data_IF_678647035023
#
_entry.id   IF_678647035023
#
_cell.length_a   1.000
_cell.length_b   1.000
_cell.length_c   1.000
_cell.angle_alpha   90.00
_cell.angle_beta   90.00
_cell.angle_gamma   90.00
#
_symmetry.space_group_name_H-M   'P 1'
#
loop_
_entity.id
_entity.type
_entity.pdbx_description
1 polymer ?
#
# COMPACT_ATOMS: atom_id res chain seq x y z
N UNK A 1 -21.46 13.20 -13.38
CA UNK A 1 -19.80 13.86 -13.60
C UNK A 1 -19.05 14.19 -12.50
N UNK A 2 -18.12 14.07 -12.36
CA UNK A 2 -17.27 14.50 -11.16
C UNK A 2 -16.87 16.13 -11.62
N UNK A 3 -16.79 17.41 -10.94
CA UNK A 3 -17.14 18.39 -11.43
C UNK A 3 -15.79 18.49 -11.52
N UNK A 4 -14.96 19.86 -12.09
CA UNK A 4 -13.27 19.89 -12.61
C UNK A 4 -12.77 20.21 -10.90
N UNK A 5 -12.92 20.82 -10.06
CA UNK A 5 -12.23 20.85 -9.43
C UNK A 5 -12.41 19.33 -7.73
N UNK A 6 -13.86 18.24 -8.37
CA UNK A 6 -13.57 17.45 -7.51
C UNK A 6 -12.59 16.12 -8.56
N UNK A 7 -12.17 16.49 -9.78
CA UNK A 7 -11.10 15.50 -10.05
C UNK A 7 -10.02 16.16 -9.58
N UNK A 8 -9.64 17.18 -9.32
CA UNK A 8 -8.28 17.98 -8.90
C UNK A 8 -8.47 17.39 -7.47
N UNK A 9 -9.57 17.43 -6.47
CA UNK A 9 -9.27 17.20 -5.37
C UNK A 9 -8.99 15.68 -5.31
N UNK A 10 -9.70 14.57 -6.33
CA UNK A 10 -9.42 13.40 -6.43
C UNK A 10 -7.53 12.89 -6.82
N UNK A 11 -7.25 13.97 -7.56
CA UNK A 11 -5.96 13.52 -8.04
C UNK A 11 -4.81 13.74 -6.59
N UNK A 12 -5.40 15.69 -5.84
CA UNK A 12 -4.80 15.76 -4.43
C UNK A 12 -4.98 14.81 -2.87
N UNK A 13 -5.61 14.02 -3.58
CA UNK A 13 -5.66 12.72 -2.67
C UNK A 13 -4.93 11.97 -2.36
N UNK A 14 -4.53 11.30 -4.00
CA UNK A 14 -4.30 10.23 -4.03
C UNK A 14 -2.31 10.01 -4.14
N UNK A 15 -2.04 8.94 -3.34
CA UNK A 15 -1.21 9.02 -3.03
C UNK A 15 0.26 8.86 -3.96
N UNK A 16 -0.41 7.69 -5.60
CA UNK A 16 0.48 7.45 -6.81
C UNK A 16 0.87 9.10 -6.96
N UNK A 17 -0.38 9.78 -7.12
CA UNK A 17 -0.11 10.89 -7.99
C UNK A 17 0.96 11.98 -7.36
N UNK A 18 1.39 12.09 -6.10
CA UNK A 18 2.32 12.70 -5.31
C UNK A 18 3.96 11.78 -5.80
N UNK A 19 3.64 10.63 -5.70
CA UNK A 19 5.16 9.96 -5.85
C UNK A 19 5.40 10.80 -7.33
N UNK A 20 4.15 10.62 -8.23
CA UNK A 20 4.83 10.56 -9.76
C UNK A 20 5.17 11.98 -10.01
N UNK A 21 4.36 13.36 -8.80
CA UNK A 21 4.56 14.67 -9.16
C UNK A 21 6.29 14.54 -8.88
N UNK A 22 6.31 14.17 -7.95
CA UNK A 22 7.84 14.53 -6.81
C UNK A 22 8.85 14.11 -8.16
N UNK A 23 8.64 12.73 -8.49
CA UNK A 23 9.97 12.00 -9.22
C UNK A 23 9.82 13.49 -10.50
N UNK A 24 8.45 13.63 -11.27
CA UNK A 24 8.15 14.74 -12.55
C UNK A 24 9.09 15.76 -11.81
N UNK A 25 8.85 16.53 -10.92
CA UNK A 25 9.92 17.76 -10.84
C UNK A 25 11.12 17.51 -10.25
N UNK A 26 11.54 16.39 -10.14
CA UNK A 26 13.47 15.86 -9.72
C UNK A 26 13.70 15.45 -10.91
N UNK A 27 13.37 15.14 -11.88
CA UNK A 27 13.72 15.10 -13.62
C UNK A 27 13.52 16.21 -14.13
N UNK A 28 12.61 16.74 -14.03
CA UNK A 28 12.57 18.31 -14.93
C UNK A 28 13.70 19.19 -14.31
N UNK A 29 13.75 19.06 -12.92
CA UNK A 29 15.06 20.18 -12.38
C UNK A 29 16.47 19.79 -12.82
N UNK A 30 16.61 18.41 -13.20
CA UNK A 30 17.78 17.95 -13.41
C UNK A 30 17.98 17.91 -15.00
N UNK A 31 16.81 17.70 -16.06
CA UNK A 31 17.11 17.50 -17.36
C UNK A 31 16.83 19.30 -18.14
N UNK A 32 16.51 19.89 -17.34
CA UNK A 32 15.93 20.91 -18.57
C UNK A 32 17.42 21.95 -18.25
N UNK A 33 18.14 22.06 -17.04
CA UNK A 33 19.57 22.31 -17.11
C UNK A 33 20.76 21.79 -17.59
N UNK A 34 20.28 20.46 -17.20
CA UNK A 34 21.61 19.79 -18.34
C UNK A 34 21.04 19.81 -19.94
N UNK A 35 20.22 20.00 -20.82
CA UNK A 35 19.75 20.60 -21.51
C UNK A 35 20.52 21.87 -22.15
N UNK A 36 20.56 22.86 -21.31
CA UNK A 36 20.97 24.03 -21.68
C UNK A 36 22.20 24.47 -21.55
N UNK A 37 22.99 23.42 -20.91
CA UNK A 37 24.85 22.95 -20.71
C UNK A 37 25.38 22.26 -21.59
N UNK A 38 24.14 22.06 -22.58
CA UNK A 38 24.90 20.71 -23.30
C UNK A 38 25.27 19.23 -22.79
N UNK A 39 24.79 18.93 -21.48
CA UNK A 39 25.57 17.82 -20.58
C UNK A 39 24.40 17.09 -20.14
N UNK A 40 23.25 16.41 -21.45
CA UNK A 40 22.17 15.74 -21.78
C UNK A 40 22.66 14.47 -21.02
N UNK A 41 23.52 13.48 -21.53
CA UNK A 41 23.78 12.24 -21.08
C UNK A 41 24.20 12.34 -19.56
N UNK A 42 25.06 13.32 -19.07
CA UNK A 42 24.84 13.39 -17.30
C UNK A 42 23.67 13.47 -16.42
N UNK A 43 22.51 14.40 -17.47
CA UNK A 43 21.23 14.44 -17.26
C UNK A 43 19.85 12.84 -17.17
N UNK A 44 20.71 12.96 -17.75
CA UNK A 44 20.02 11.17 -18.26
C UNK A 44 20.12 10.20 -17.11
N UNK A 45 21.61 9.89 -17.01
CA UNK A 45 22.40 9.09 -16.08
C UNK A 45 21.69 9.59 -14.61
N UNK A 46 21.95 10.96 -14.09
CA UNK A 46 21.11 11.24 -12.82
C UNK A 46 19.80 10.73 -12.62
N UNK A 47 19.04 11.11 -13.49
CA UNK A 47 17.55 10.48 -13.67
C UNK A 47 17.09 9.02 -14.04
N UNK A 48 18.09 8.11 -13.97
CA UNK A 48 17.97 7.11 -13.93
C UNK A 48 18.22 6.33 -12.58
N UNK A 49 18.80 7.31 -11.73
CA UNK A 49 18.99 7.04 -10.18
C UNK A 49 18.03 7.79 -9.39
N UNK A 50 16.94 9.17 -10.31
CA UNK A 50 15.31 9.65 -9.55
C UNK A 50 14.98 7.94 -9.24
N UNK A 51 15.12 7.08 -11.02
CA UNK A 51 13.81 6.13 -11.01
C UNK A 51 14.06 5.01 -10.04
N UNK A 52 15.13 4.57 -9.84
CA UNK A 52 15.87 3.61 -8.71
C UNK A 52 15.03 4.68 -6.97
N UNK A 53 15.42 5.88 -6.76
CA UNK A 53 14.87 6.06 -5.48
C UNK A 53 13.42 5.93 -5.37
N UNK A 54 13.01 6.66 -6.31
CA UNK A 54 11.14 6.62 -6.40
C UNK A 54 10.71 5.31 -6.32
N UNK A 55 11.29 4.10 -6.46
CA UNK A 55 11.01 2.45 -6.60
C UNK A 55 11.19 2.34 -4.41
N UNK A 56 12.15 2.69 -4.32
CA UNK A 56 12.81 2.44 -2.78
C UNK A 56 12.19 3.32 -1.73
N UNK A 57 11.30 4.34 -2.47
CA UNK A 57 10.19 5.16 -1.48
C UNK A 57 9.22 4.42 -0.60
N UNK A 58 9.26 4.82 0.58
CA UNK A 58 7.57 3.89 1.61
C UNK A 58 7.32 5.02 2.20
N UNK A 59 5.91 4.83 2.91
CA UNK A 59 5.35 5.35 3.39
C UNK A 59 6.04 5.27 4.85
N UNK A 60 6.46 6.42 5.50
CA UNK A 60 7.15 6.53 6.42
C UNK A 60 6.99 7.69 7.11
N UNK A 61 6.97 7.61 8.44
CA UNK A 61 7.40 8.68 9.39
C UNK A 61 8.70 10.02 9.15
N UNK A 62 8.22 11.19 9.23
CA UNK A 62 9.38 12.17 8.65
C UNK A 62 11.12 11.70 9.12
N UNK A 63 11.02 10.81 10.62
CA UNK A 63 12.47 10.98 11.20
C UNK A 63 12.71 8.98 10.25
N UNK A 64 11.97 8.59 10.11
CA UNK A 64 12.10 7.24 9.43
C UNK A 64 12.51 6.79 8.58
N UNK A 65 11.65 7.90 7.84
CA UNK A 65 12.19 8.22 5.89
C UNK A 65 13.60 8.64 5.86
N UNK A 66 14.39 10.16 6.56
CA UNK A 66 15.17 10.36 6.50
C UNK A 66 16.63 9.19 6.64
N UNK A 67 16.10 8.59 7.79
CA UNK A 67 17.12 7.12 8.17
C UNK A 67 17.38 6.42 7.31
N UNK A 68 16.45 5.71 6.71
CA UNK A 68 16.13 4.98 5.48
C UNK A 68 16.02 5.60 3.91
N UNK A 69 16.75 6.75 3.59
CA UNK A 69 16.72 7.71 2.75
C UNK A 69 18.96 7.66 2.67
N UNK A 70 19.02 7.50 3.98
CA UNK A 70 20.32 7.47 4.20
C UNK A 70 20.85 5.97 3.93
N UNK A 71 20.14 4.96 4.38
CA UNK A 71 20.26 3.51 4.37
C UNK A 71 20.30 3.00 2.69
N UNK A 72 19.42 3.71 2.01
CA UNK A 72 18.91 3.21 1.00
C UNK A 72 20.33 4.03 -0.33
N UNK A 73 20.83 5.19 0.08
CA UNK A 73 21.90 5.62 -0.04
C UNK A 73 22.73 5.12 -0.24
N UNK A 74 23.46 4.38 1.04
CA UNK A 74 24.18 3.74 1.37
C UNK A 74 24.31 2.01 0.73
N UNK A 75 23.47 1.90 0.55
CA UNK A 75 22.95 0.58 -0.08
C UNK A 75 23.20 0.73 -1.96
N UNK A 76 23.24 1.65 -2.07
CA UNK A 76 23.11 2.52 -4.18
C UNK A 76 24.86 2.54 -3.84
N UNK A 77 25.40 2.77 -2.77
CA UNK A 77 26.50 3.67 -3.08
C UNK A 77 28.14 1.83 -2.91
N UNK A 78 27.32 1.31 -2.44
CA UNK A 78 27.88 -0.08 -1.69
C UNK A 78 27.55 -0.88 -3.01
N UNK A 79 26.54 -1.28 -3.68
CA UNK A 79 26.15 -1.95 -4.93
C UNK A 79 27.07 -1.36 -5.94
N UNK A 80 27.01 -0.17 -6.32
CA UNK A 80 27.49 0.68 -7.53
C UNK A 80 29.09 0.23 -7.11
N UNK A 81 29.72 0.34 -5.82
CA UNK A 81 31.16 0.47 -5.86
C UNK A 81 31.35 -1.23 -6.12
N UNK A 82 30.68 -2.30 -5.49
CA UNK A 82 31.21 -3.90 -6.09
C UNK A 82 31.10 -3.79 -7.16
N UNK A 83 29.82 -3.58 -8.52
CA UNK A 83 29.56 -3.74 -9.61
C UNK A 83 31.38 -2.89 -10.01
N UNK A 84 31.26 -1.54 -9.86
CA UNK A 84 33.08 -1.43 -10.42
C UNK A 84 34.34 -1.93 -9.94
N UNK A 85 33.80 -2.49 -9.04
CA UNK A 85 35.25 -3.68 -8.44
C UNK A 85 35.41 -4.50 -8.86
N UNK A 86 34.07 -5.43 -9.22
CA UNK A 86 34.01 -6.60 -9.77
C UNK A 86 34.37 -6.92 -11.32
N UNK A 87 33.96 -5.62 -12.01
CA UNK A 87 33.24 -5.53 -13.36
C UNK A 87 35.07 -6.02 -14.29
N UNK A 88 36.31 -5.42 -14.20
CA UNK A 88 37.32 -5.86 -14.52
C UNK A 88 37.75 -7.41 -14.85
N UNK A 89 36.84 -8.48 -13.79
CA UNK A 89 37.38 -9.68 -13.82
C UNK A 89 35.85 -10.46 -13.70
N UNK A 90 35.78 -11.02 -14.77
CA UNK A 90 34.65 -11.64 -15.43
C UNK A 90 34.07 -12.69 -14.45
N UNK A 91 34.99 -13.40 -13.74
CA UNK A 91 34.72 -14.82 -13.19
C UNK A 91 34.21 -14.31 -11.63
N UNK A 92 35.07 -12.92 -11.39
CA UNK A 92 34.71 -12.92 -9.47
C UNK A 92 33.45 -11.86 -9.60
N UNK A 93 33.72 -11.48 -10.69
CA UNK A 93 31.70 -10.31 -11.10
C UNK A 93 30.94 -11.46 -11.05
N UNK A 94 30.67 -12.74 -12.22
CA UNK A 94 29.76 -13.46 -12.06
C UNK A 94 29.72 -13.92 -10.61
N UNK A 95 30.67 -14.06 -9.92
CA UNK A 95 30.29 -14.97 -8.48
C UNK A 95 29.58 -13.70 -7.48
N UNK A 96 30.26 -12.74 -7.29
CA UNK A 96 30.37 -11.45 -6.71
C UNK A 96 28.89 -10.90 -6.74
N UNK A 97 28.22 -10.75 -7.91
CA UNK A 97 26.98 -10.05 -8.57
C UNK A 97 25.78 -11.43 -7.94
N UNK A 98 26.24 -12.87 -8.22
CA UNK A 98 24.94 -13.80 -6.96
C UNK A 98 25.22 -13.50 -6.23
N UNK A 99 26.41 -13.66 -5.29
CA UNK A 99 26.61 -13.45 -4.09
C UNK A 99 25.70 -12.25 -3.45
N UNK A 100 25.99 -11.27 -3.53
CA UNK A 100 25.45 -9.48 -3.34
C UNK A 100 24.01 -9.95 -3.86
N UNK A 101 23.20 -10.03 -5.23
CA UNK A 101 21.40 -10.28 -5.14
C UNK A 101 21.20 -10.86 -4.29
N UNK A 102 21.73 -12.31 -3.88
CA UNK A 102 21.23 -13.29 -3.37
C UNK A 102 21.58 -12.61 -1.60
N UNK A 103 22.42 -11.98 -1.12
CA UNK A 103 22.20 -11.38 -0.04
C UNK A 103 21.24 -10.56 0.16
N UNK A 104 21.26 -9.20 -0.61
CA UNK A 104 20.45 -8.20 -0.88
C UNK A 104 18.36 -9.03 -0.69
N UNK A 105 18.66 -9.93 -1.24
CA UNK A 105 17.23 -10.11 -1.65
C UNK A 105 16.47 -10.61 -0.01
N UNK A 106 17.59 -11.35 0.32
CA UNK A 106 17.08 -11.90 1.87
C UNK A 106 17.00 -10.92 3.08
N UNK A 107 17.58 -9.91 2.83
CA UNK A 107 17.51 -8.52 3.44
C UNK A 107 16.45 -8.07 3.40
N UNK A 108 15.35 -8.50 2.50
CA UNK A 108 14.09 -7.89 1.82
C UNK A 108 13.36 -8.69 2.73
N UNK A 109 13.66 -10.03 3.49
CA UNK A 109 13.03 -10.53 4.45
C UNK A 109 12.78 -9.76 6.18
N UNK A 110 13.64 -8.75 6.42
CA UNK A 110 13.34 -7.64 7.68
C UNK A 110 11.78 -7.12 7.19
N UNK A 111 11.41 -7.11 6.23
CA UNK A 111 9.75 -5.79 5.89
C UNK A 111 9.37 -5.61 4.74
N UNK A 112 8.26 -5.43 4.27
CA UNK A 112 7.79 -4.79 3.17
C UNK A 112 8.90 -3.59 2.55
N UNK A 113 9.61 -2.73 3.25
CA UNK A 113 10.28 -1.85 3.04
C UNK A 113 11.60 -1.88 2.61
N UNK A 114 12.47 -3.29 3.43
CA UNK A 114 13.62 -3.45 2.53
C UNK A 114 13.62 -4.69 1.60
N UNK A 115 12.19 -5.05 1.10
CA UNK A 115 12.06 -5.88 -0.02
C UNK A 115 11.85 -4.26 -1.39
N UNK A 116 11.58 -3.26 -1.20
CA UNK A 116 11.45 -1.93 -1.85
C UNK A 116 12.92 -1.73 -2.01
N UNK A 117 13.61 -1.41 -1.19
CA UNK A 117 15.03 -0.83 -1.02
C UNK A 117 16.05 -2.32 -2.25
N UNK A 118 16.03 -3.55 -1.75
CA UNK A 118 16.49 -4.23 -2.01
C UNK A 118 16.37 -4.29 -3.79
N UNK A 119 15.19 -4.47 -4.13
CA UNK A 119 14.69 -4.67 -5.52
C UNK A 119 15.50 -2.88 -6.06
N UNK A 120 15.61 -1.83 -5.74
CA UNK A 120 15.80 -0.55 -5.90
C UNK A 120 17.48 -0.57 -6.33
N UNK A 121 18.17 -1.55 -5.45
CA UNK A 121 19.66 -1.38 -4.96
C UNK A 121 19.92 -2.63 -6.08
N UNK A 122 18.98 -3.40 -6.26
CA UNK A 122 19.56 -4.14 -7.82
C UNK A 122 19.63 -3.48 -9.19
N UNK A 123 18.55 -2.51 -8.91
CA UNK A 123 18.28 -1.49 -10.45
C UNK A 123 19.62 -0.72 -10.28
N UNK A 124 20.47 -0.38 -9.68
CA UNK A 124 21.17 0.74 -9.04
C UNK A 124 22.49 -0.41 -10.22
N UNK A 125 22.67 -1.51 -9.49
CA UNK A 125 23.60 -2.74 -10.04
C UNK A 125 23.15 -2.45 -11.41
N UNK A 126 22.55 -2.78 -11.72
CA UNK A 126 22.28 -2.92 -13.57
C UNK A 126 22.43 -1.47 -14.08
N UNK A 127 22.19 -0.61 -13.31
CA UNK A 127 22.41 0.53 -14.31
C UNK A 127 23.80 0.85 -13.96
N UNK A 128 24.33 0.43 -12.84
CA UNK A 128 26.11 0.95 -12.51
C UNK A 128 26.90 -0.92 -14.01
N UNK A 129 25.97 -1.28 -14.24
CA UNK A 129 27.07 -2.73 -15.57
C UNK A 129 26.55 -1.77 -16.43
N UNK A 130 25.51 -1.19 -17.31
CA UNK A 130 25.38 -0.58 -18.75
C UNK A 130 26.09 0.67 -18.76
N UNK A 131 26.36 1.28 -17.79
CA UNK A 131 27.05 2.67 -17.41
C UNK A 131 28.52 2.06 -17.56
N UNK A 132 28.73 0.81 -17.17
CA UNK A 132 30.25 0.67 -17.08
C UNK A 132 30.61 -0.17 -18.70
N UNK A 133 29.62 -0.90 -19.41
CA UNK A 133 30.22 -1.54 -20.64
C UNK A 133 29.55 -0.11 -21.67
N UNK A 134 28.83 1.10 -21.93
CA UNK A 134 29.33 1.93 -22.44
C UNK A 134 30.43 2.87 -22.29
N UNK A 135 31.32 2.99 -21.44
CA UNK A 135 32.32 3.60 -21.43
C UNK A 135 33.56 2.71 -22.25
N UNK A 136 33.35 1.19 -21.58
CA UNK A 136 34.28 0.41 -22.16
C UNK A 136 34.14 0.06 -23.40
N UNK A 137 33.49 0.69 -24.66
CA UNK A 137 33.04 0.79 -26.00
C UNK A 137 33.87 2.10 -26.55
N UNK A 138 33.98 3.14 -25.21
CA UNK A 138 34.23 4.68 -25.61
C UNK A 138 35.99 4.36 -25.50
N UNK A 139 36.29 4.13 -24.55
CA UNK A 139 37.50 4.44 -24.24
C UNK A 139 38.28 3.22 -24.02
N UNK A 140 39.11 2.87 -25.09
CA UNK A 140 40.74 1.63 -24.96
C UNK A 140 41.94 2.36 -24.31
N UNK A 141 41.67 3.26 -22.91
CA UNK A 141 42.71 4.06 -22.32
C UNK A 141 42.56 3.42 -20.91
N UNK A 142 43.30 2.37 -20.59
CA UNK A 142 44.03 2.38 -19.17
C UNK A 142 43.35 2.69 -17.73
N UNK A 143 43.04 1.19 -17.41
CA UNK A 143 42.86 0.86 -16.12
C UNK A 143 44.04 1.12 -15.04
N UNK A 144 44.02 1.83 -14.83
CA UNK A 144 45.30 2.27 -13.44
C UNK A 144 44.63 3.43 -12.71
N UNK A 145 43.49 3.18 -12.11
CA UNK A 145 43.18 3.82 -10.46
C UNK A 145 41.93 3.53 -10.10
N UNK A 146 41.59 3.12 -8.85
CA UNK A 146 40.17 2.94 -8.25
C UNK A 146 39.76 4.27 -8.37
N UNK A 147 39.45 5.09 -9.39
CA UNK A 147 38.76 6.04 -9.48
C UNK A 147 37.01 5.62 -9.50
N UNK A 148 36.44 6.39 -8.70
CA UNK A 148 35.19 6.41 -8.61
C UNK A 148 34.29 6.71 -10.01
N UNK A 149 33.68 5.87 -10.77
CA UNK A 149 33.33 6.28 -12.05
C UNK A 149 32.36 7.22 -12.22
N UNK A 150 32.49 8.48 -12.48
CA UNK A 150 31.95 9.47 -12.69
C UNK A 150 30.38 9.13 -13.24
N UNK A 151 29.77 7.85 -13.92
CA UNK A 151 28.68 7.59 -14.03
C UNK A 151 28.21 6.90 -12.96
N UNK A 152 28.59 6.34 -11.70
CA UNK A 152 28.37 6.14 -10.37
C UNK A 152 28.02 6.65 -9.71
N UNK A 153 28.55 7.86 -9.88
CA UNK A 153 28.15 9.33 -8.87
C UNK A 153 26.72 9.67 -9.17
N UNK A 154 27.09 10.23 -10.30
CA UNK A 154 25.54 10.57 -11.62
C UNK A 154 24.46 10.28 -10.53
N UNK A 155 24.17 8.43 -10.81
CA UNK A 155 23.04 7.73 -10.43
C UNK A 155 23.26 8.01 -8.90
N UNK A 156 23.82 8.23 -8.16
CA UNK A 156 23.57 8.48 -6.52
C UNK A 156 23.42 9.94 -6.32
N UNK A 157 23.69 10.36 -6.80
CA UNK A 157 23.49 12.11 -6.68
C UNK A 157 21.94 12.46 -7.42
N UNK A 158 21.36 11.65 -8.39
CA UNK A 158 20.24 11.83 -8.85
C UNK A 158 19.17 11.43 -7.59
N UNK A 159 19.58 10.14 -7.33
CA UNK A 159 18.81 9.38 -6.09
C UNK A 159 18.71 10.42 -4.79
N UNK A 160 19.98 11.07 -4.57
CA UNK A 160 19.83 11.76 -3.38
C UNK A 160 19.58 12.99 -3.70
N UNK A 161 18.91 13.53 -4.79
CA UNK A 161 18.31 14.68 -5.14
C UNK A 161 16.99 14.60 -5.02
N UNK A 162 16.28 13.02 -5.68
CA UNK A 162 15.18 12.75 -5.10
C UNK A 162 14.56 12.85 -3.78
N UNK A 163 15.20 12.23 -3.11
CA UNK A 163 15.26 12.20 -1.63
C UNK A 163 15.29 13.07 -0.68
N UNK A 164 15.71 14.32 -1.02
CA UNK A 164 16.29 15.80 -0.84
C UNK A 164 14.60 16.46 -1.66
N UNK A 165 14.03 16.51 -2.51
CA UNK A 165 12.85 17.11 -2.74
C UNK A 165 11.87 16.25 -2.29
N UNK A 166 11.95 14.81 -1.84
CA UNK A 166 10.68 13.98 -1.42
C UNK A 166 10.33 14.32 0.55
N UNK A 167 11.80 14.62 0.67
CA UNK A 167 11.63 15.21 1.99
C UNK A 167 11.15 16.61 2.62
N UNK A 168 11.31 17.65 1.29
CA UNK A 168 10.49 18.83 1.16
C UNK A 168 9.08 19.15 1.35
N UNK A 169 8.69 17.88 0.46
CA UNK A 169 7.22 17.75 0.03
C UNK A 169 6.75 17.06 0.93
N UNK A 170 7.21 16.27 1.93
CA UNK A 170 6.40 15.19 2.53
C UNK A 170 5.54 16.31 3.87
N UNK A 171 5.57 16.85 4.24
CA UNK A 171 5.10 18.47 4.93
C UNK A 171 3.44 17.99 4.30
N UNK A 172 3.53 17.96 3.47
CA UNK A 172 1.96 17.88 2.75
C UNK A 172 1.33 16.78 2.28
N UNK A 173 2.25 15.78 2.52
CA UNK A 173 1.44 14.25 1.88
C UNK A 173 1.77 13.34 3.12
N UNK A 174 2.21 13.75 4.62
CA UNK A 174 2.28 12.99 5.12
C UNK A 174 1.65 11.66 5.79
N UNK A 175 0.43 12.01 5.65
CA UNK A 175 -0.93 11.20 6.44
C UNK A 175 -1.58 10.97 5.07
N UNK A 176 -1.34 11.00 3.93
CA UNK A 176 -2.34 10.50 2.68
C UNK A 176 -2.41 9.06 2.41
N UNK A 177 -1.58 8.37 2.69
CA UNK A 177 -1.59 7.06 2.74
C UNK A 177 -2.54 6.04 3.62
N UNK A 178 -2.33 6.80 4.45
CA UNK A 178 -3.51 6.67 6.05
C UNK A 178 -4.49 6.68 5.22
N UNK A 179 -5.32 8.15 5.12
CA UNK A 179 -6.39 8.45 4.51
C UNK A 179 -7.07 7.87 3.45
N UNK A 180 -6.02 7.19 2.52
CA UNK A 180 -6.30 6.75 1.08
C UNK A 180 -7.06 5.01 1.48
N UNK A 181 -5.81 5.06 3.10
CA UNK A 181 -6.35 3.02 3.06
C UNK A 181 -7.52 2.88 3.92
N UNK A 182 -7.80 4.15 4.91
CA UNK A 182 -8.86 4.88 5.76
C UNK A 182 -10.22 4.81 5.05
N UNK A 183 -9.95 5.51 3.66
CA UNK A 183 -11.32 5.59 2.27
C UNK A 183 -11.62 4.97 2.42
N UNK A 184 -10.39 3.28 1.61
CA UNK A 184 -10.65 2.43 1.16
C UNK A 184 -11.41 1.41 2.28
N UNK A 185 -11.05 0.92 3.34
CA UNK A 185 -12.05 0.53 4.02
C UNK A 185 -13.48 0.68 4.46
N UNK A 186 -14.22 2.43 4.09
CA UNK A 186 -14.98 2.55 4.19
C UNK A 186 -15.60 2.72 2.75
N UNK A 187 -14.73 2.15 1.72
CA UNK A 187 -15.35 2.06 0.57
C UNK A 187 -15.67 0.20 0.32
N UNK A 188 -14.63 -0.29 0.99
CA UNK A 188 -15.25 -1.66 0.89
C UNK A 188 -16.29 -2.22 2.20
N UNK A 189 -16.36 -1.32 2.92
CA UNK A 189 -17.90 -1.63 3.83
C UNK A 189 -18.65 -1.29 3.88
N UNK A 190 -18.90 0.07 2.64
CA UNK A 190 -20.55 -0.05 1.85
C UNK A 190 -20.78 -1.06 0.45
N UNK A 191 -19.57 -1.26 0.20
CA UNK A 191 -19.91 -2.43 -0.91
C UNK A 191 -20.34 -3.47 -0.08
N UNK A 192 -19.49 -4.53 1.07
CA UNK A 192 -20.55 -5.15 1.91
C UNK A 192 -21.92 -5.13 1.77
N UNK A 193 -22.40 -3.97 2.54
CA UNK A 193 -23.64 -3.20 3.30
C UNK A 193 -24.64 -3.74 1.70
N UNK A 194 -24.28 -3.25 0.53
CA UNK A 194 -25.23 -3.11 -0.21
C UNK A 194 -25.14 -4.29 -1.17
N UNK A 195 -24.05 -5.34 -1.08
CA UNK A 195 -24.19 -6.47 -1.16
C UNK A 195 -25.14 -7.71 -0.15
N UNK A 196 -24.73 -7.12 1.17
CA UNK A 196 -25.91 -7.69 2.03
C UNK A 196 -27.42 -7.53 1.71
N UNK A 197 -27.77 -6.24 1.40
CA UNK A 197 -28.77 -5.92 1.14
C UNK A 197 -29.74 -6.58 0.14
N UNK A 198 -28.61 -6.80 -0.98
CA UNK A 198 -29.40 -8.34 -1.42
C UNK A 198 -30.25 -9.49 -1.50
N UNK A 199 -29.96 -9.88 -0.13
CA UNK A 199 -30.97 -10.71 0.47
C UNK A 199 -32.01 -10.81 0.61
N UNK A 200 -32.47 -9.15 1.16
CA UNK A 200 -33.88 -8.53 1.09
C UNK A 200 -33.74 -7.96 -0.07
N UNK A 201 -33.53 -8.40 -1.20
CA UNK A 201 -34.65 -7.63 -2.53
C UNK A 201 -35.15 -8.61 -3.02
N UNK A 202 -36.34 -7.85 -3.73
CA UNK A 202 -37.53 -8.92 -4.43
C UNK A 202 -37.11 -9.98 -5.37
N UNK A 203 -36.19 -8.89 -6.22
CA UNK A 203 -35.57 -9.58 -7.14
C UNK A 203 -34.75 -11.14 -6.83
N UNK A 204 -35.05 -12.26 -7.75
CA UNK A 204 -34.47 -13.70 -7.59
C UNK A 204 -32.89 -13.35 -7.44
N UNK A 205 -32.04 -13.23 -6.50
CA UNK A 205 -30.38 -13.36 -6.24
C UNK A 205 -30.26 -14.94 -6.24
N UNK A 206 -29.28 -15.17 -6.49
CA UNK A 206 -28.43 -16.60 -6.34
C UNK A 206 -27.73 -16.27 -4.53
N UNK A 207 -28.44 -16.77 -3.93
CA UNK A 207 -27.74 -16.47 -2.00
C UNK A 207 -26.38 -16.97 -2.02
N UNK A 208 -26.10 -18.61 -2.63
CA UNK A 208 -24.30 -18.85 -3.04
C UNK A 208 -24.34 -17.50 -3.48
N UNK A 209 -23.87 -17.08 -4.55
CA UNK A 209 -23.19 -16.24 -5.01
C UNK A 209 -22.72 -15.01 -4.24
N UNK A 210 -23.44 -14.33 -3.53
CA UNK A 210 -23.83 -13.15 -2.88
C UNK A 210 -23.24 -13.36 -1.52
N UNK A 211 -23.20 -14.78 -0.85
CA UNK A 211 -22.25 -15.28 0.16
C UNK A 211 -20.56 -15.90 -0.18
N UNK A 212 -20.66 -15.89 -1.72
CA UNK A 212 -19.39 -15.99 -2.11
C UNK A 212 -18.94 -14.89 -2.23
N UNK A 213 -19.47 -13.55 -2.68
CA UNK A 213 -19.14 -12.75 -2.59
C UNK A 213 -18.75 -11.48 -1.53
N UNK A 214 -19.77 -11.77 -0.54
CA UNK A 214 -19.51 -11.30 0.83
C UNK A 214 -18.55 -11.54 1.56
N UNK A 215 -18.17 -13.24 1.47
CA UNK A 215 -16.69 -13.80 1.98
C UNK A 215 -15.20 -13.18 1.35
N UNK A 216 -14.96 -12.85 -0.15
CA UNK A 216 -14.40 -11.96 -0.49
C UNK A 216 -14.13 -11.09 -0.50
N UNK A 217 -15.34 -9.82 -0.34
CA UNK A 217 -15.42 -8.87 -0.05
C UNK A 217 -14.59 -8.78 1.91
N UNK A 218 -14.91 -9.24 2.87
CA UNK A 218 -14.49 -9.39 3.94
C UNK A 218 -13.10 -9.94 3.67
N UNK A 219 -12.62 -10.31 3.22
CA UNK A 219 -11.29 -10.49 3.21
C UNK A 219 -10.52 -9.02 2.62
N UNK A 220 -11.17 -8.37 1.52
CA UNK A 220 -10.67 -7.66 1.62
C UNK A 220 -10.07 -6.41 2.25
N UNK A 221 -11.50 -6.14 3.31
CA UNK A 221 -11.67 -5.62 4.42
C UNK A 221 -10.89 -5.43 5.19
N UNK A 222 -10.64 -6.81 6.02
CA UNK A 222 -9.77 -7.25 6.76
C UNK A 222 -8.03 -6.99 5.99
N UNK A 223 -7.83 -7.28 4.88
CA UNK A 223 -6.45 -6.83 4.49
C UNK A 223 -6.40 -5.35 4.81
N UNK A 224 -7.44 -4.63 3.83
CA UNK A 224 -7.45 -3.03 4.15
C UNK A 224 -6.78 -2.85 5.28
N UNK A 225 -7.94 -2.96 6.88
CA UNK A 225 -7.19 -2.73 8.24
C UNK A 225 -5.56 -3.26 8.52
N UNK A 226 -5.50 -4.38 8.38
CA UNK A 226 -4.23 -5.10 8.45
C UNK A 226 -3.12 -4.14 7.62
N UNK A 227 -3.07 -3.72 6.48
CA UNK A 227 -2.06 -2.32 6.09
C UNK A 227 -2.38 -1.00 6.40
N UNK A 228 -4.20 -0.62 6.76
CA UNK A 228 -4.23 0.56 7.46
C UNK A 228 -3.02 0.88 8.77
N UNK A 229 -3.45 -0.13 9.36
CA UNK A 229 -3.06 -0.63 10.93
C UNK A 229 -1.58 -0.61 10.97
N UNK A 230 -0.76 -0.90 9.91
CA UNK A 230 0.77 -0.95 9.51
C UNK A 230 1.35 0.68 9.32
N UNK A 231 0.22 0.84 8.23
CA UNK A 231 0.86 2.26 7.91
C UNK A 231 0.93 3.28 9.56
N UNK A 232 0.02 3.05 10.22
CA UNK A 232 -0.58 4.00 11.50
C UNK A 232 1.09 3.54 12.11
N UNK A 233 1.13 2.11 12.56
CA UNK A 233 1.93 2.14 13.42
C UNK A 233 3.73 2.37 13.08
N UNK A 234 3.80 2.78 11.74
CA UNK A 234 5.20 3.23 11.54
C UNK A 234 5.04 4.91 11.54
N UNK A 235 4.06 5.44 12.10
CA UNK A 235 3.62 6.97 12.40
C UNK A 235 3.88 7.42 13.78
N UNK A 236 3.54 6.43 14.60
CA UNK A 236 3.19 6.42 16.10
C UNK A 236 4.89 6.33 16.72
N UNK A 237 4.88 8.05 17.12
CA UNK A 237 6.26 8.21 18.08
C UNK A 237 5.57 8.33 19.40
N UNK A 238 5.88 7.43 20.27
CA UNK A 238 6.55 7.03 21.65
C UNK A 238 5.99 8.05 22.49
N UNK A 239 6.18 9.39 22.15
CA UNK A 239 6.40 10.58 23.27
C UNK A 239 5.38 11.62 22.86
N UNK A 240 4.65 11.70 21.77
CA UNK A 240 3.68 12.54 21.00
C UNK A 240 3.10 12.29 19.66
N UNK A 241 1.49 11.81 19.81
CA UNK A 241 0.86 11.89 18.73
C UNK A 241 0.21 12.86 18.11
N UNK A 242 0.66 13.58 16.93
CA UNK A 242 0.57 14.75 16.51
C UNK A 242 -1.58 14.63 16.32
N UNK A 243 -2.09 15.66 16.68
CA UNK A 243 -3.52 15.59 16.56
C UNK A 243 -4.11 15.11 15.45
N UNK A 244 -3.78 15.26 14.04
CA UNK A 244 -4.00 15.07 12.79
C UNK A 244 -3.98 13.03 12.95
N UNK A 245 -2.82 12.57 13.35
CA UNK A 245 -2.64 11.43 13.32
C UNK A 245 -3.70 10.46 14.15
N UNK A 246 -3.68 11.43 15.66
CA UNK A 246 -5.33 10.60 16.92
C UNK A 246 -6.25 10.86 16.06
N UNK A 247 -7.06 11.95 15.26
CA UNK A 247 -8.06 11.64 14.49
C UNK A 247 -8.34 10.45 13.70
N UNK A 248 -7.07 10.49 12.63
CA UNK A 248 -6.87 9.10 11.84
C UNK A 248 -7.11 7.78 12.47
N UNK A 249 -6.81 7.42 13.57
CA UNK A 249 -6.49 6.56 14.74
C UNK A 249 -8.33 6.61 15.85
N UNK A 250 -8.51 7.28 15.68
CA UNK A 250 -10.11 7.45 16.28
C UNK A 250 -11.28 6.94 14.45
N UNK A 251 -10.82 7.29 13.50
CA UNK A 251 -11.52 7.07 12.28
C UNK A 251 -11.18 5.17 11.94
N UNK A 252 -10.10 5.13 12.50
CA UNK A 252 -9.41 3.46 12.46
C UNK A 252 -10.39 2.56 13.08
N UNK A 253 -9.88 3.31 14.46
CA UNK A 253 -11.25 2.52 15.48
C UNK A 253 -13.00 2.43 14.81
N UNK A 254 -13.37 3.43 14.56
CA UNK A 254 -14.69 3.60 14.31
C UNK A 254 -14.85 2.49 13.48
N UNK A 255 -13.77 2.73 12.11
CA UNK A 255 -14.24 1.94 11.20
C UNK A 255 -14.09 0.04 11.43
N UNK A 256 -13.48 -0.32 12.31
CA UNK A 256 -12.88 -1.53 12.77
C UNK A 256 -14.56 -2.22 14.05
N UNK A 257 -14.70 -1.08 14.29
CA UNK A 257 -15.94 -1.30 15.32
C UNK A 257 -17.57 -1.66 14.32
N UNK A 258 -17.75 -0.60 13.22
CA UNK A 258 -18.33 -1.03 12.06
C UNK A 258 -18.27 -2.36 11.52
N UNK A 259 -17.00 -2.86 11.20
CA UNK A 259 -17.12 -3.71 10.78
C UNK A 259 -17.09 -4.82 11.72
N UNK A 260 -17.29 -5.06 12.88
CA UNK A 260 -17.58 -6.09 13.78
C UNK A 260 -19.14 -6.05 13.68
N UNK A 261 -19.84 -4.85 13.74
CA UNK A 261 -21.57 -4.95 13.98
C UNK A 261 -21.95 -5.32 12.52
N UNK A 262 -21.15 -4.78 11.43
CA UNK A 262 -21.61 -5.16 10.02
C UNK A 262 -21.69 -6.82 10.08
N UNK A 263 -20.64 -7.61 10.41
CA UNK A 263 -20.45 -8.72 10.07
C UNK A 263 -20.49 -9.40 10.59
N UNK A 264 -21.21 -9.54 12.16
CA UNK A 264 -21.66 -9.96 13.25
C UNK A 264 -22.74 -10.90 13.28
N UNK A 265 -23.96 -10.80 12.32
CA UNK A 265 -24.94 -11.53 11.82
C UNK A 265 -24.55 -11.97 10.47
N UNK A 266 -24.65 -13.73 10.93
CA UNK A 266 -24.66 -14.75 9.79
C UNK A 266 -25.68 -15.47 10.36
N UNK A 267 -26.66 -14.83 9.54
CA UNK A 267 -28.18 -15.58 9.38
C UNK A 267 -28.67 -16.16 8.23
N UNK A 268 -29.30 -17.61 7.75
CA UNK A 268 -29.85 -17.92 7.09
C UNK A 268 -31.21 -17.52 6.12
N UNK A 269 -31.02 -15.98 5.88
CA UNK A 269 -32.00 -15.11 5.27
C UNK A 269 -32.98 -15.87 4.09
N UNK A 270 -32.50 -16.94 3.99
CA UNK A 270 -33.71 -17.95 2.97
C UNK A 270 -34.49 -18.35 3.87
N UNK A 271 -34.40 -18.55 4.86
CA UNK A 271 -35.36 -19.27 5.55
C UNK A 271 -36.15 -17.75 6.47
N UNK A 272 -35.72 -17.17 6.70
CA UNK A 272 -36.22 -15.53 6.86
C UNK A 272 -37.28 -14.71 6.13
N UNK A 273 -36.74 -14.98 4.66
CA UNK A 273 -37.30 -14.35 3.31
C UNK A 273 -38.66 -15.40 3.52
N UNK A 274 -38.46 -16.28 3.43
CA UNK A 274 -39.52 -17.73 3.05
C UNK A 274 -40.91 -17.62 3.77
N UNK A 275 -40.39 -17.19 5.44
CA UNK A 275 -41.53 -17.54 6.61
C UNK A 275 -41.95 -15.84 6.81
N UNK A 276 -41.41 -14.68 6.73
CA UNK A 276 -41.69 -13.42 6.43
C UNK A 276 -42.62 -12.89 5.50
N UNK A 277 -44.14 -13.35 5.64
CA UNK A 277 -45.04 -12.77 4.52
C UNK A 277 -45.14 -10.89 4.68
N UNK A 278 -44.01 -10.14 5.28
CA UNK A 278 -43.99 -8.71 5.37
C UNK A 278 -43.59 -8.49 4.63
N UNK A 279 -44.00 -7.85 3.62
CA UNK A 279 -43.08 -7.05 2.42
C UNK A 279 -42.36 -5.77 3.01
N UNK A 280 -43.46 -5.59 3.83
CA UNK A 280 -42.58 -3.81 3.92
C UNK A 280 -41.40 -4.11 5.46
N UNK A 281 -41.05 -4.71 6.08
CA UNK A 281 -39.96 -5.51 6.60
C UNK A 281 -38.96 -5.82 6.08
N UNK A 282 -39.04 -6.55 5.24
CA UNK A 282 -37.90 -6.60 4.28
C UNK A 282 -37.35 -5.84 3.32
N UNK A 283 -38.61 -4.99 2.82
CA UNK A 283 -37.73 -4.00 1.81
C UNK A 283 -37.32 -2.39 2.82
N UNK A 284 -37.79 -2.66 3.98
CA UNK A 284 -36.95 -1.42 4.92
C UNK A 284 -35.89 -2.10 5.75
N UNK A 285 -35.19 -3.66 5.45
CA UNK A 285 -33.90 -4.06 6.06
C UNK A 285 -33.38 -3.37 4.53
N UNK A 286 -33.58 -3.85 3.17
CA UNK A 286 -32.76 -3.58 2.09
C UNK A 286 -32.91 -2.39 1.96
N UNK A 287 -33.78 -1.12 2.23
CA UNK A 287 -33.74 0.14 2.31
C UNK A 287 -32.52 0.67 3.43
N UNK A 288 -32.56 0.34 4.65
CA UNK A 288 -31.35 0.73 5.53
C UNK A 288 -29.99 0.12 5.20
N UNK A 289 -29.69 -1.09 4.45
CA UNK A 289 -28.69 -1.59 4.63
C UNK A 289 -27.68 -0.53 3.17
N UNK A 290 -28.63 -0.04 2.19
CA UNK A 290 -28.58 0.45 1.09
C UNK A 290 -28.01 2.15 1.50
N UNK A 291 -28.73 2.50 2.25
CA UNK A 291 -28.76 3.70 2.86
C UNK A 291 -27.16 4.26 3.76
N UNK A 292 -26.75 2.73 4.48
CA UNK A 292 -26.12 2.51 5.32
C UNK A 292 -25.00 2.21 4.72
N UNK A 293 -24.70 1.42 3.54
CA UNK A 293 -23.79 1.40 2.33
C UNK A 293 -23.30 2.89 1.68
N UNK A 294 -24.61 3.91 1.67
CA UNK A 294 -24.39 5.52 0.90
C UNK A 294 -23.70 5.79 2.21
N UNK A 295 -23.97 5.60 3.53
CA UNK A 295 -23.44 6.58 4.40
C UNK A 295 -21.67 6.31 4.45
N UNK A 296 -21.31 5.08 4.51
CA UNK A 296 -19.96 4.78 4.66
C UNK A 296 -18.86 4.99 2.75
N UNK A 297 -19.83 4.74 1.94
CA UNK A 297 -18.80 5.61 1.19
C UNK A 297 -19.05 6.98 1.38
N UNK A 298 -20.00 8.12 1.48
CA UNK A 298 -20.03 9.41 2.02
C UNK A 298 -18.86 9.51 3.08
N UNK A 299 -18.47 8.82 4.20
CA UNK A 299 -17.54 8.68 5.10
C UNK A 299 -16.06 8.49 4.72
N UNK A 300 -15.82 8.14 3.89
CA UNK A 300 -15.11 7.35 3.17
C UNK A 300 -14.08 8.66 1.95
N UNK A 301 -14.87 9.26 1.51
CA UNK A 301 -14.78 10.36 0.63
C UNK A 301 -14.44 11.42 1.52
N UNK A 302 -15.26 12.25 2.26
CA UNK A 302 -14.75 12.82 3.44
C UNK A 302 -13.57 12.28 3.99
N UNK A 303 -13.43 11.56 4.85
CA UNK A 303 -11.87 10.91 5.08
C UNK A 303 -10.59 11.40 3.95
N UNK A 304 -10.98 10.89 2.55
CA UNK A 304 -10.10 10.80 1.83
C UNK A 304 -9.59 12.72 1.33
N UNK A 305 -10.81 13.57 1.15
CA UNK A 305 -10.88 14.67 0.99
C UNK A 305 -10.50 15.58 2.24
N UNK A 306 -10.63 15.44 2.86
CA UNK A 306 -9.93 16.17 4.44
C UNK A 306 -11.23 16.82 4.93
N UNK A 307 -12.96 16.23 4.42
CA UNK A 307 -13.86 17.07 4.67
C UNK A 307 -14.55 16.76 5.94
N UNK A 308 -15.37 17.59 6.42
CA UNK A 308 -15.97 16.87 7.78
C UNK A 308 -17.42 15.90 7.10
N UNK A 309 -17.52 15.45 7.52
CA UNK A 309 -18.45 13.98 7.49
C UNK A 309 -19.91 14.97 8.06
N UNK A 310 -20.84 14.79 6.53
CA UNK A 310 -22.47 15.32 6.91
C UNK A 310 -23.15 13.73 6.94
N UNK A 311 -23.84 13.53 8.36
CA UNK A 311 -24.60 11.85 8.39
C UNK A 311 -25.62 12.55 7.34
N UNK A 312 -26.33 11.77 6.67
CA UNK A 312 -27.77 11.63 6.13
C UNK A 312 -28.44 11.52 7.35
N UNK A 313 -29.90 12.17 7.72
CA UNK A 313 -30.76 11.85 8.68
C UNK A 313 -31.68 10.82 7.78
N UNK A 314 -31.96 10.49 6.90
CA UNK A 314 -32.24 9.46 6.14
C UNK A 314 -32.07 8.04 6.24
N UNK A 315 -31.27 8.15 6.43
CA UNK A 315 -30.54 6.34 7.29
C UNK A 315 -31.22 6.26 8.89
N UNK A 316 -31.15 7.90 9.55
CA UNK A 316 -31.62 7.05 11.26
C UNK A 316 -33.35 7.68 11.22
N UNK A 317 -34.26 7.77 9.84
CA UNK A 317 -35.01 8.08 10.08
C UNK A 317 -36.19 6.89 9.73
N UNK A 318 -35.23 6.33 8.39
CA UNK A 318 -35.72 4.93 7.71
C UNK A 318 -35.46 3.63 9.24
N UNK A 319 -34.28 3.58 9.96
CA UNK A 319 -34.26 2.87 11.21
C UNK A 319 -35.31 2.95 12.14
N UNK A 320 -36.24 4.54 12.07
CA UNK A 320 -37.09 4.75 13.29
C UNK A 320 -38.22 3.81 12.63
N UNK A 321 -38.69 4.39 11.33
CA UNK A 321 -39.79 3.58 10.67
C UNK A 321 -39.54 2.16 10.84
N UNK A 322 -38.14 1.36 10.72
CA UNK A 322 -38.08 -0.15 10.62
C UNK A 322 -38.78 -0.35 11.73
N UNK A 323 -38.04 0.35 13.45
CA UNK A 323 -38.27 -0.26 14.40
C UNK A 323 -39.68 -0.40 14.77
N UNK A 324 -39.96 0.97 14.38
CA UNK A 324 -42.11 0.74 14.62
C UNK A 324 -43.16 -0.80 14.16
N UNK A 325 -41.97 -0.95 12.65
CA UNK A 325 -42.93 -2.46 11.87
C UNK A 325 -42.20 -3.22 12.65
N UNK A 326 -41.12 -3.39 12.96
CA UNK A 326 -40.46 -4.78 14.32
C UNK A 326 -41.39 -4.73 15.41
N UNK A 327 -41.72 -3.55 16.22
CA UNK A 327 -42.68 -3.60 17.19
C UNK A 327 -44.30 -4.44 17.17
N UNK A 328 -44.52 -3.95 15.57
CA UNK A 328 -45.95 -4.57 15.77
C UNK A 328 -45.51 -6.02 14.99
N UNK A 329 -44.43 -6.54 14.39
CA UNK A 329 -44.15 -7.79 14.36
C UNK A 329 -44.01 -9.22 15.30
N UNK A 330 -43.31 -8.74 16.56
CA UNK A 330 -43.48 -9.00 17.75
C UNK A 330 -44.07 -9.51 18.61
N UNK A 331 -45.37 -8.81 17.81
CA UNK A 331 -46.88 -9.94 19.01
C UNK A 331 -47.32 -10.73 18.02
N UNK A 332 -47.26 -11.28 16.67
CA UNK A 332 -47.79 -11.68 15.58
C UNK A 332 -46.60 -12.95 15.48
N UNK A 333 -45.29 -13.01 15.37
CA UNK A 333 -44.59 -14.37 15.08
C UNK A 333 -43.86 -14.87 16.07
N UNK A 334 -43.29 -16.24 15.38
CA UNK A 334 -42.47 -17.14 16.89
C UNK A 334 -41.06 -16.37 16.93
N UNK A 335 -40.42 -16.13 18.59
CA UNK A 335 -39.45 -16.18 18.36
C UNK A 335 -38.08 -16.35 17.49
N UNK A 336 -38.29 -17.97 16.88
CA UNK A 336 -36.80 -18.36 16.24
C UNK A 336 -37.06 -17.03 15.02
N UNK A 337 -37.49 -16.62 14.85
CA UNK A 337 -37.88 -15.38 13.23
C UNK A 337 -37.45 -14.18 13.66
N UNK A 338 -38.27 -13.76 14.75
CA UNK A 338 -37.56 -12.58 15.25
C UNK A 338 -36.27 -12.13 15.79
N UNK A 339 -35.91 -13.02 16.55
CA UNK A 339 -34.60 -13.00 17.33
C UNK A 339 -33.64 -12.39 16.40
N UNK A 340 -33.19 -13.40 15.52
CA UNK A 340 -32.11 -12.72 14.37
C UNK A 340 -32.36 -11.43 13.90
N UNK A 341 -33.72 -10.99 12.92
CA UNK A 341 -33.78 -9.75 12.60
C UNK A 341 -33.41 -8.55 14.09
N UNK A 342 -34.51 -9.02 15.05
CA UNK A 342 -33.99 -8.05 16.47
C UNK A 342 -32.65 -7.37 16.35
N UNK A 343 -31.95 -8.51 16.30
CA UNK A 343 -30.33 -8.04 16.45
C UNK A 343 -29.39 -8.14 15.03
N UNK A 344 -30.06 -7.82 13.74
CA UNK A 344 -29.79 -6.97 12.62
C UNK A 344 -29.77 -5.82 12.98
N UNK A 345 -30.87 -5.40 13.71
CA UNK A 345 -31.61 -4.11 13.41
C UNK A 345 -30.57 -3.58 14.86
N UNK A 346 -30.70 -4.48 15.73
CA UNK A 346 -29.87 -3.33 16.95
C UNK A 346 -28.41 -3.28 16.25
N UNK A 347 -27.81 -4.03 15.61
CA UNK A 347 -26.40 -4.15 14.78
C UNK A 347 -26.02 -2.36 14.05
N UNK A 348 -27.42 -2.46 13.12
CA UNK A 348 -27.77 -1.37 12.15
C UNK A 348 -27.51 -0.34 12.82
N UNK A 349 -28.43 -0.36 14.04
CA UNK A 349 -28.85 0.90 14.57
C UNK A 349 -27.00 1.40 15.86
N UNK A 350 -26.69 0.30 16.30
CA UNK A 350 -25.17 0.94 16.46
C UNK A 350 -24.49 1.45 14.93
N UNK A 351 -24.01 0.34 14.19
CA UNK A 351 -23.68 1.10 13.16
C UNK A 351 -24.11 2.88 12.79
N UNK A 352 -25.05 3.30 12.54
CA UNK A 352 -25.46 4.43 12.67
C UNK A 352 -25.15 5.04 13.64
N UNK A 353 -25.26 5.00 14.72
CA UNK A 353 -24.53 5.58 16.10
C UNK A 353 -23.38 5.55 15.80
N UNK A 354 -22.58 4.98 15.31
CA UNK A 354 -21.23 5.07 15.64
C UNK A 354 -20.70 6.26 14.31
N UNK A 355 -21.48 6.32 13.14
CA UNK A 355 -21.14 7.26 12.27
C UNK A 355 -21.71 8.40 12.49
N UNK A 356 -22.83 8.71 13.26
CA UNK A 356 -22.88 9.77 13.55
C UNK A 356 -22.24 10.43 15.00
N UNK A 357 -21.63 9.86 15.88
CA UNK A 357 -20.92 10.36 17.39
C UNK A 357 -19.57 10.09 16.89
N UNK A 358 -18.83 10.62 15.81
CA UNK A 358 -17.85 11.19 15.28
C UNK A 358 -16.86 11.77 15.63
N UNK A 359 -17.26 12.29 16.67
CA UNK A 359 -15.84 13.27 17.52
C UNK A 359 -15.16 12.09 18.51
N UNK A 360 -13.91 12.65 18.58
CA UNK A 360 -13.36 12.05 19.85
C UNK A 360 -13.72 11.97 21.19
N UNK A 361 -13.99 10.94 21.57
CA UNK A 361 -14.14 10.78 23.13
C UNK A 361 -12.91 11.31 23.47
N UNK A 362 -13.04 12.09 24.60
CA UNK A 362 -11.78 12.53 25.67
C UNK A 362 -11.12 11.82 25.93
N UNK A 363 -9.70 11.97 25.62
CA UNK A 363 -8.20 11.42 26.19
C UNK A 363 -7.50 10.51 26.90
N UNK A 364 -9.26 9.40 27.15
CA UNK A 364 -8.29 8.36 27.81
C UNK A 364 -8.67 7.38 27.77
N UNK A 365 -9.03 6.88 26.34
CA UNK A 365 -8.98 5.62 25.80
C UNK A 365 -7.93 5.68 23.93
N UNK A 366 -6.97 5.81 24.44
CA UNK A 366 -6.35 5.73 23.22
C UNK A 366 -5.87 4.14 23.49
N UNK A 367 -6.74 2.61 22.65
CA UNK A 367 -6.39 1.61 23.18
C UNK A 367 -4.81 2.18 22.64
N UNK A 368 -3.69 1.93 22.63
CA UNK A 368 -2.41 2.04 22.38
C UNK A 368 -2.25 0.78 21.31
N UNK A 369 -2.34 0.18 20.34
CA UNK A 369 -2.36 -0.26 19.59
C UNK A 369 -1.16 -1.70 20.08
N UNK A 370 -1.81 -2.21 20.81
CA UNK A 370 -0.32 -3.32 21.37
C UNK A 370 0.95 -3.22 20.15
N UNK A 371 2.18 -2.86 20.57
CA UNK A 371 3.15 -2.82 19.31
C UNK A 371 3.52 -4.16 19.30
N UNK A 372 3.52 -4.20 17.70
CA UNK A 372 3.67 -6.02 17.52
C UNK A 372 5.15 -6.25 17.59
N UNK A 373 4.84 -7.47 18.63
CA UNK A 373 6.88 -7.75 18.93
C UNK A 373 7.38 -8.09 17.68
N UNK A 374 8.12 -7.17 17.84
CA UNK A 374 8.87 -7.67 16.54
C UNK A 374 10.07 -8.71 16.67
N UNK A 375 9.96 -9.59 16.06
CA UNK A 375 11.39 -10.68 16.14
C UNK A 375 12.56 -10.55 15.92
N UNK A 376 13.55 -10.60 16.55
CA UNK A 376 15.08 -10.01 16.61
C UNK A 376 15.72 -10.06 14.94
N UNK A 377 15.96 -9.20 14.65
CA UNK A 377 16.67 -9.17 13.22
C UNK A 377 17.79 -10.43 12.66
N UNK A 378 18.29 -11.11 13.58
CA UNK A 378 18.69 -12.36 13.41
C UNK A 378 17.89 -13.67 13.46
N UNK A 379 16.85 -13.59 13.79
CA UNK A 379 15.76 -14.67 13.64
C UNK A 379 14.90 -14.52 12.36
N UNK A 380 14.16 -13.34 12.19
CA UNK A 380 14.11 -13.20 10.85
C UNK A 380 14.84 -13.30 9.85
N UNK A 381 15.83 -13.00 9.50
CA UNK A 381 16.43 -13.49 8.91
C UNK A 381 17.01 -15.32 8.58
N UNK A 382 17.39 -15.82 9.42
CA UNK A 382 17.37 -17.06 9.98
C UNK A 382 16.42 -17.80 9.42
N UNK A 383 15.16 -17.39 9.74
CA UNK A 383 13.80 -17.76 9.59
C UNK A 383 13.83 -17.54 7.94
N UNK A 384 13.70 -16.78 7.36
CA UNK A 384 14.03 -16.52 5.88
C UNK A 384 14.98 -17.18 5.14
N UNK A 385 15.95 -17.86 5.25
CA UNK A 385 17.15 -18.91 4.94
C UNK A 385 16.72 -20.38 5.14
N UNK A 386 15.29 -20.42 5.32
CA UNK A 386 15.16 -22.11 4.98
C UNK A 386 14.28 -22.09 3.37
N UNK A 387 13.91 -23.35 2.84
CA UNK A 387 13.48 -23.79 1.56
C UNK A 387 11.94 -23.51 1.47
N UNK A 388 11.05 -23.76 2.54
CA UNK A 388 10.19 -23.32 2.65
C UNK A 388 10.25 -22.06 2.33
N UNK A 389 10.59 -21.21 2.90
CA UNK A 389 10.40 -19.88 2.34
C UNK A 389 10.37 -19.29 1.41
N UNK A 390 9.03 -18.33 0.87
CA UNK A 390 8.74 -17.93 -0.07
C UNK A 390 10.10 -16.60 -1.01
N UNK A 391 10.56 -16.13 -0.28
CA UNK A 391 11.43 -15.19 -0.31
C UNK A 391 12.90 -15.84 -0.29
N UNK A 392 12.96 -17.13 0.09
CA UNK A 392 14.35 -17.93 0.25
C UNK A 392 14.51 -18.68 -1.67
N UNK A 393 13.15 -19.08 -2.16
CA UNK A 393 12.32 -19.34 -3.56
C UNK A 393 12.93 -18.55 -4.33
N UNK A 394 12.52 -17.14 -4.07
CA UNK A 394 12.65 -15.89 -4.86
C UNK A 394 13.89 -15.82 -5.08
N UNK A 395 14.81 -15.38 -4.08
CA UNK A 395 16.03 -14.97 -3.80
C UNK A 395 16.83 -16.22 -4.93
N UNK A 396 16.70 -17.60 -4.58
CA UNK A 396 17.70 -18.41 -5.49
C UNK A 396 17.30 -17.85 -6.77
N UNK A 397 15.84 -17.90 -7.50
CA UNK A 397 15.04 -17.31 -8.88
C UNK A 397 15.95 -16.31 -9.51
N UNK A 398 15.77 -15.67 -8.90
CA UNK A 398 16.49 -14.54 -9.33
C UNK A 398 18.21 -14.21 -9.63
N UNK A 399 18.59 -15.06 -8.44
CA UNK A 399 20.25 -14.85 -8.38
C UNK A 399 21.10 -16.18 -9.88
N UNK A 400 19.87 -17.11 -10.02
CA UNK A 400 20.18 -18.06 -11.07
C UNK A 400 19.60 -17.11 -12.35
N UNK A 401 18.59 -16.48 -12.39
CA UNK A 401 18.46 -15.40 -13.46
C UNK A 401 19.47 -14.53 -13.70
N UNK A 402 20.17 -13.87 -12.68
CA UNK A 402 21.29 -12.60 -13.44
C UNK A 402 22.53 -13.25 -13.47
N UNK A 403 22.96 -14.86 -12.57
CA UNK A 403 24.03 -15.56 -13.65
C UNK A 403 23.88 -16.07 -14.90
N UNK A 404 22.53 -16.73 -15.32
CA UNK A 404 22.90 -17.07 -16.30
C UNK A 404 22.33 -15.54 -18.02
N UNK A 405 21.80 -14.43 -17.05
CA UNK A 405 21.93 -13.19 -17.53
C UNK A 405 23.13 -13.08 -18.12
N UNK A 406 24.38 -12.37 -17.31
CA UNK A 406 25.44 -12.46 -16.87
C UNK A 406 26.55 -13.42 -18.00
N UNK A 407 26.55 -14.71 -17.66
CA UNK A 407 26.63 -16.45 -18.18
C UNK A 407 26.74 -15.88 -19.70
N UNK A 408 25.44 -15.73 -19.86
CA UNK A 408 25.28 -15.44 -21.88
C UNK A 408 26.25 -13.92 -22.12
N UNK A 409 26.15 -12.46 -21.54
CA UNK A 409 27.21 -11.64 -21.87
C UNK A 409 28.25 -11.85 -22.22
N UNK A 410 29.14 -13.10 -20.94
CA UNK A 410 30.49 -12.76 -21.06
C UNK A 410 30.56 -14.38 -22.22
N UNK A 411 29.52 -15.19 -22.62
CA UNK A 411 30.12 -16.14 -23.45
C UNK A 411 29.59 -15.82 -25.22
N UNK A 412 29.40 -14.70 -25.11
CA UNK A 412 28.43 -14.61 -26.24
C UNK A 412 29.31 -13.32 -26.94
N UNK A 413 30.18 -12.49 -26.19
CA UNK A 413 30.22 -11.03 -26.53
C UNK A 413 29.39 -10.03 -26.67
N UNK A 414 28.32 -10.09 -25.80
CA UNK A 414 27.14 -9.12 -26.52
C UNK A 414 27.51 -8.12 -25.37
N UNK A 415 27.16 -6.89 -26.16
CA UNK A 415 27.86 -5.71 -25.14
C UNK A 415 26.28 -4.96 -25.00
N UNK A 416 25.78 -5.83 -23.92
CA UNK A 416 24.42 -5.61 -23.72
C UNK A 416 23.95 -6.00 -21.96
N UNK A 417 24.22 -5.38 -20.97
CA UNK A 417 23.36 -5.87 -19.50
C UNK A 417 21.46 -5.78 -19.52
N UNK A 418 21.40 -5.24 -21.00
CA UNK A 418 19.85 -4.91 -20.84
C UNK A 418 19.25 -6.24 -20.41
N UNK A 419 19.47 -7.68 -19.97
CA UNK A 419 19.34 -8.69 -20.54
C UNK A 419 19.00 -9.18 -19.00
N UNK A 420 20.20 -8.48 -18.16
CA UNK A 420 20.12 -8.37 -16.84
C UNK A 420 18.96 -7.53 -16.44
N UNK A 421 18.73 -6.76 -16.66
CA UNK A 421 17.69 -5.45 -16.37
C UNK A 421 16.16 -6.20 -16.35
N UNK A 422 15.93 -7.30 -17.85
CA UNK A 422 14.56 -7.76 -18.28
C UNK A 422 14.55 -8.65 -17.06
N UNK A 423 15.33 -9.70 -16.75
CA UNK A 423 15.27 -10.68 -15.37
C UNK A 423 15.04 -9.82 -14.59
N UNK A 424 15.84 -8.78 -13.77
CA UNK A 424 15.23 -8.23 -12.76
C UNK A 424 13.86 -8.11 -13.04
N UNK A 425 13.17 -7.01 -13.90
CA UNK A 425 11.34 -7.04 -14.39
C UNK A 425 10.50 -8.13 -14.24
N UNK A 426 11.20 -9.53 -14.99
CA UNK A 426 10.38 -10.01 -15.29
C UNK A 426 9.99 -10.88 -13.75
N UNK A 427 11.04 -11.28 -12.90
CA UNK A 427 10.97 -12.38 -11.87
C UNK A 427 10.71 -11.02 -10.50
N UNK A 428 9.99 -10.26 -10.80
CA UNK A 428 9.71 -9.66 -9.24
C UNK A 428 8.51 -10.37 -8.76
N UNK A 429 8.62 -10.60 -7.10
CA UNK A 429 7.80 -10.78 -6.15
C UNK A 429 6.54 -10.38 -6.61
N UNK A 430 5.83 -10.78 -7.09
CA UNK A 430 3.81 -10.87 -7.19
C UNK A 430 3.61 -11.20 -5.96
#
# INVERSE_FOLDING_TARGET
MLTSWQKLAYLAANSNFFIALKAFLASITLLVPGYFLDSSEFSVTAVLGIVAAVIAEGDDSIKQRMINSVLTLACFTLSSLLVSLLFPYPLLFLFGSCLFSFAIIILGSLGKRYVTISFATLMIAVYTMLGLSHDAESTAILISDVDFNPYSLLLIAGAAWYFIISTVLLKVTLYNPIRERLADIYFSLGLYQQEKAKFFSQTKHDHKTIRHTLSTLNINIVNAMLECRTNIDYHIDKKDIPHELQHLIHLYQEAQELHEKMTSSHFHYDSLKRNLNNNLIISGFEQVLKQLASACTQRGNATLYKQAYQHDHGLTWSLAILKQELLTLEKSVEWQLFGPLKLLFRNLRKADELLINSEPKSDHEFLVMAPRERLPIIQQLSNALHLSSPIFRHAIRLTIGIALGIGIILASDLHGYWVVLTTLFVLQPS
#
